data_IF_251302396076
#
_entry.id   IF_251302396076
#
_cell.length_a   1.000
_cell.length_b   1.000
_cell.length_c   1.000
_cell.angle_alpha   90.00
_cell.angle_beta   90.00
_cell.angle_gamma   90.00
#
_symmetry.space_group_name_H-M   'P 1'
#
loop_
_entity.id
_entity.type
_entity.pdbx_description
1 polymer ?
#
# COMPACT_ATOMS: atom_id res chain seq x y z
N UNK A 1 -10.37 -9.23 52.15
CA UNK A 1 -9.64 -9.70 51.15
C UNK A 1 -11.19 -10.58 50.90
N UNK A 2 -11.88 -10.14 49.81
CA UNK A 2 -12.49 -11.46 49.16
C UNK A 2 -11.79 -12.76 48.64
N UNK A 3 -12.41 -13.97 48.99
CA UNK A 3 -11.89 -15.30 48.18
C UNK A 3 -12.06 -15.21 46.62
N UNK A 4 -10.89 -14.89 45.92
CA UNK A 4 -11.06 -14.99 44.83
C UNK A 4 -11.45 -16.50 44.16
N UNK A 5 -12.79 -17.06 44.19
CA UNK A 5 -13.01 -17.49 43.61
C UNK A 5 -12.28 -18.54 42.67
N UNK A 6 -12.46 -20.07 42.33
CA UNK A 6 -11.51 -20.82 41.38
C UNK A 6 -12.42 -20.98 39.87
N UNK A 7 -13.57 -20.64 39.97
CA UNK A 7 -14.34 -20.73 38.98
C UNK A 7 -13.84 -20.18 37.72
N UNK A 8 -13.58 -20.45 36.43
CA UNK A 8 -12.83 -19.26 35.12
C UNK A 8 -13.87 -18.62 34.67
N UNK A 9 -15.06 -19.03 34.89
CA UNK A 9 -16.26 -18.13 34.49
C UNK A 9 -16.18 -16.18 34.58
N UNK A 10 -15.92 -16.63 36.41
CA UNK A 10 -16.21 -15.27 37.34
C UNK A 10 -14.63 -14.39 36.85
N UNK A 11 -13.23 -15.48 36.96
CA UNK A 11 -11.97 -14.84 36.62
C UNK A 11 -11.69 -14.21 35.44
N UNK A 12 -12.58 -14.77 34.47
CA UNK A 12 -12.15 -14.38 33.43
C UNK A 12 -13.16 -13.09 33.31
N UNK A 13 -14.74 -12.76 33.60
CA UNK A 13 -15.47 -12.03 33.79
C UNK A 13 -14.88 -10.40 34.66
N UNK A 14 -14.09 -11.05 35.82
CA UNK A 14 -13.68 -10.00 36.60
C UNK A 14 -12.48 -9.48 35.88
N UNK A 15 -11.98 -10.33 34.76
CA UNK A 15 -10.58 -9.26 34.77
C UNK A 15 -11.23 -8.81 33.25
N UNK A 16 -11.65 -8.92 32.31
CA UNK A 16 -12.26 -8.44 31.90
C UNK A 16 -12.97 -6.75 32.09
N UNK A 17 -13.62 -6.97 33.09
CA UNK A 17 -14.37 -5.53 33.61
C UNK A 17 -13.08 -5.01 33.91
N UNK A 18 -12.10 -5.17 35.02
CA UNK A 18 -10.91 -4.65 35.15
C UNK A 18 -10.03 -3.67 34.15
N UNK A 19 -9.70 -4.98 33.09
CA UNK A 19 -9.43 -4.23 32.10
C UNK A 19 -10.20 -3.14 30.88
N UNK A 20 -11.77 -3.28 30.93
CA UNK A 20 -12.30 -1.97 30.77
C UNK A 20 -12.24 -0.83 31.39
N UNK A 21 -12.03 -1.25 32.79
CA UNK A 21 -11.88 0.37 33.10
C UNK A 21 -10.74 0.96 33.43
N UNK A 22 -10.01 0.24 32.79
CA UNK A 22 -8.45 1.08 32.49
C UNK A 22 -7.33 0.54 33.45
N UNK A 23 -7.73 -0.59 34.56
CA UNK A 23 -7.04 -0.97 35.52
C UNK A 23 -6.17 -2.31 34.80
N UNK A 24 -5.82 -2.16 34.05
CA UNK A 24 -4.81 -3.12 33.31
C UNK A 24 -3.90 -3.97 34.28
N UNK A 25 -3.27 -3.20 34.94
CA UNK A 25 -2.14 -4.17 36.35
C UNK A 25 -3.35 -5.07 36.34
N UNK A 26 -4.29 -4.75 37.29
CA UNK A 26 -5.24 -5.94 38.09
C UNK A 26 -6.13 -6.63 36.98
N UNK A 27 -6.31 -6.75 36.16
CA UNK A 27 -6.37 -7.76 35.35
C UNK A 27 -6.00 -8.66 34.89
N UNK A 28 -4.46 -8.57 35.23
CA UNK A 28 -3.60 -9.82 35.11
C UNK A 28 -3.49 -10.63 35.73
N UNK A 29 -3.85 -10.29 37.17
CA UNK A 29 -3.79 -11.64 38.17
C UNK A 29 -4.87 -12.62 37.93
N UNK A 30 -6.59 -12.14 37.83
CA UNK A 30 -7.55 -13.42 37.83
C UNK A 30 -7.08 -13.63 36.30
N UNK A 31 -7.17 -12.96 35.37
CA UNK A 31 -6.96 -13.64 33.75
C UNK A 31 -5.90 -14.63 33.59
N UNK A 32 -4.94 -14.55 34.57
CA UNK A 32 -3.97 -15.25 34.91
C UNK A 32 -4.22 -16.51 35.52
N UNK A 33 -5.73 -16.19 36.86
CA UNK A 33 -5.79 -17.26 37.57
C UNK A 33 -7.03 -18.47 36.98
N UNK A 34 -7.65 -17.29 35.77
CA UNK A 34 -8.35 -18.40 34.98
C UNK A 34 -7.70 -19.25 33.80
N UNK A 35 -6.68 -18.57 33.30
CA UNK A 35 -5.96 -19.52 33.01
C UNK A 35 -5.16 -20.88 33.15
N UNK A 36 -4.98 -20.60 33.93
CA UNK A 36 -4.47 -21.40 34.98
C UNK A 36 -5.88 -22.71 35.51
N UNK A 37 -6.73 -22.33 35.86
CA UNK A 37 -7.95 -23.04 36.23
C UNK A 37 -8.45 -23.99 35.05
N UNK A 38 -8.61 -23.21 33.69
CA UNK A 38 -8.80 -23.66 32.36
C UNK A 38 -7.63 -23.02 31.38
N UNK A 39 -7.05 -23.79 30.98
CA UNK A 39 -5.76 -23.83 30.20
C UNK A 39 -6.48 -23.98 29.15
N UNK A 40 -7.45 -24.59 28.29
CA UNK A 40 -7.72 -24.18 27.11
C UNK A 40 -8.86 -22.95 26.63
N UNK A 41 -8.96 -22.29 28.02
CA UNK A 41 -9.65 -20.92 27.80
C UNK A 41 -9.27 -19.86 26.97
N UNK A 42 -9.41 -20.33 25.45
CA UNK A 42 -8.64 -19.14 24.62
C UNK A 42 -9.19 -17.96 24.85
N UNK A 43 -10.57 -17.35 25.37
CA UNK A 43 -10.58 -16.10 25.37
C UNK A 43 -9.60 -15.73 26.68
N UNK A 44 -9.72 -16.40 27.70
CA UNK A 44 -8.75 -15.93 28.64
C UNK A 44 -7.64 -15.68 28.14
N UNK A 45 -6.87 -16.90 27.56
CA UNK A 45 -5.63 -16.12 27.23
C UNK A 45 -5.23 -14.95 26.09
N UNK A 46 -6.41 -14.69 25.70
CA UNK A 46 -6.61 -13.37 24.45
C UNK A 46 -6.75 -11.74 25.41
N UNK A 47 -7.65 -12.02 26.95
CA UNK A 47 -7.92 -10.77 27.68
C UNK A 47 -6.79 -10.67 28.26
N UNK A 48 -5.99 -11.64 28.57
CA UNK A 48 -4.21 -11.71 29.03
C UNK A 48 -3.79 -11.13 28.70
N UNK A 49 -3.62 -11.33 27.34
CA UNK A 49 -2.55 -10.69 26.20
C UNK A 49 -3.19 -9.47 25.51
N UNK A 50 -4.54 -9.04 25.67
CA UNK A 50 -5.31 -7.59 25.81
C UNK A 50 -4.67 -6.82 26.84
N UNK A 51 -4.21 -7.29 28.11
CA UNK A 51 -3.72 -6.55 29.30
C UNK A 51 -2.57 -6.34 28.94
N UNK A 52 -1.68 -7.34 28.68
CA UNK A 52 -0.34 -7.17 28.46
C UNK A 52 -0.14 -6.01 27.42
N UNK A 53 -0.80 -6.03 26.58
CA UNK A 53 -0.71 -4.92 25.42
C UNK A 53 -1.03 -3.65 25.71
N UNK A 54 -1.97 -3.49 26.73
CA UNK A 54 -2.17 -2.07 27.52
C UNK A 54 -0.63 -1.79 28.70
N UNK A 55 -0.39 -2.66 29.53
CA UNK A 55 0.58 -2.58 29.76
C UNK A 55 2.26 -2.18 29.45
N UNK A 56 2.36 -2.30 28.11
CA UNK A 56 3.36 -2.24 27.43
C UNK A 56 4.36 -3.45 27.63
N UNK A 57 3.97 -4.41 27.76
CA UNK A 57 4.68 -6.16 27.80
C UNK A 57 4.46 -6.60 26.60
N UNK A 58 4.87 -6.01 25.24
CA UNK A 58 4.63 -7.12 24.32
C UNK A 58 4.80 -7.71 23.99
N UNK A 59 6.10 -8.90 25.04
CA UNK A 59 6.47 -10.27 24.29
C UNK A 59 5.44 -11.55 24.77
N UNK A 60 4.96 -10.57 26.56
CA UNK A 60 3.88 -11.50 26.84
C UNK A 60 2.67 -11.46 26.27
N UNK A 61 2.23 -10.42 25.31
CA UNK A 61 1.31 -10.18 24.62
C UNK A 61 1.32 -10.93 23.59
N UNK A 62 2.24 -11.22 22.99
CA UNK A 62 2.08 -11.86 21.64
C UNK A 62 2.38 -13.40 22.05
N UNK A 63 2.91 -13.89 22.70
CA UNK A 63 3.10 -15.08 23.29
C UNK A 63 1.71 -15.85 24.13
N UNK A 64 0.73 -14.98 24.37
CA UNK A 64 -0.43 -14.80 24.73
C UNK A 64 -1.21 -15.08 23.27
N UNK A 65 -1.34 -14.11 23.08
CA UNK A 65 -2.41 -14.12 21.42
C UNK A 65 -1.77 -15.23 21.00
N UNK A 66 -0.96 -15.39 20.37
CA UNK A 66 -0.75 -16.84 19.36
C UNK A 66 -1.46 -17.98 19.68
N UNK A 67 -1.36 -18.30 21.05
CA UNK A 67 -1.37 -19.36 22.09
C UNK A 67 -3.26 -19.54 22.00
N UNK A 68 -3.72 -18.16 21.94
CA UNK A 68 -5.46 -18.03 21.80
C UNK A 68 -5.45 -18.41 20.26
N UNK A 69 -5.08 -17.46 19.51
CA UNK A 69 -5.14 -17.75 18.18
C UNK A 69 -5.03 -19.40 17.56
N UNK A 70 -4.20 -19.95 18.29
CA UNK A 70 -3.98 -21.70 17.77
C UNK A 70 -4.93 -22.50 18.62
N UNK A 71 -5.46 -22.02 19.49
CA UNK A 71 -6.78 -22.55 20.07
C UNK A 71 -8.10 -22.20 19.07
N UNK A 72 -8.62 -20.99 18.74
CA UNK A 72 -9.65 -21.05 18.12
C UNK A 72 -8.98 -19.73 16.75
N UNK A 73 -8.90 -20.75 15.66
CA UNK A 73 -8.07 -19.88 14.55
C UNK A 73 -9.07 -19.07 13.90
N UNK A 74 -10.28 -19.33 13.57
CA UNK A 74 -10.73 -18.42 12.98
C UNK A 74 -12.02 -16.91 14.03
N UNK A 75 -11.36 -16.81 15.79
CA UNK A 75 -11.95 -16.17 15.91
C UNK A 75 -12.09 -14.48 16.08
N UNK A 76 -12.69 -13.48 15.53
CA UNK A 76 -12.62 -12.66 15.11
C UNK A 76 -11.91 -11.84 16.26
N UNK A 77 -12.23 -11.82 17.82
CA UNK A 77 -11.30 -10.59 18.67
C UNK A 77 -10.17 -11.16 18.39
N UNK A 78 -9.55 -12.41 18.79
CA UNK A 78 -7.96 -13.09 18.76
C UNK A 78 -7.55 -12.67 18.12
N UNK A 79 -7.99 -12.89 16.51
CA UNK A 79 -7.17 -12.36 15.27
C UNK A 79 -7.21 -11.04 15.58
N UNK A 80 -8.17 -10.30 15.37
CA UNK A 80 -7.77 -8.95 15.34
C UNK A 80 -6.81 -8.04 16.26
N UNK A 81 -6.83 -8.52 17.50
CA UNK A 81 -5.87 -8.32 18.71
C UNK A 81 -4.46 -8.64 18.34
N UNK A 82 -4.56 -10.06 17.74
CA UNK A 82 -3.18 -10.78 17.58
C UNK A 82 -2.58 -9.52 16.63
N UNK A 83 -3.29 -9.45 15.23
CA UNK A 83 -2.90 -8.22 13.78
C UNK A 83 -2.59 -6.88 14.55
N UNK A 84 -3.33 -6.37 15.15
CA UNK A 84 -2.92 -5.02 16.08
C UNK A 84 -1.65 -5.25 16.88
N UNK A 85 -1.62 -6.12 17.78
CA UNK A 85 -0.20 -5.84 18.26
C UNK A 85 0.74 -5.98 17.36
N UNK A 86 1.26 -7.29 16.19
CA UNK A 86 1.54 -7.73 15.07
C UNK A 86 2.30 -6.27 14.85
N UNK A 87 1.18 -5.37 14.24
CA UNK A 87 1.23 -4.01 13.55
C UNK A 87 1.57 -2.86 14.31
N UNK A 88 1.78 -3.08 15.24
CA UNK A 88 2.14 -2.04 16.79
C UNK A 88 3.83 -2.63 16.74
N UNK A 89 4.22 -3.33 16.79
CA UNK A 89 5.59 -3.78 16.50
C UNK A 89 6.29 -3.37 15.33
N UNK A 90 5.69 -3.76 14.56
CA UNK A 90 5.91 -3.00 12.86
C UNK A 90 6.24 -4.56 12.21
N UNK A 91 5.33 -5.55 12.61
CA UNK A 91 5.52 -6.51 11.66
C UNK A 91 4.10 -6.88 10.94
N UNK A 92 4.45 -6.06 9.94
CA UNK A 92 3.02 -5.74 9.20
C UNK A 92 2.94 -7.22 8.41
N UNK A 93 3.82 -7.67 7.33
CA UNK A 93 3.67 -8.98 6.77
C UNK A 93 2.90 -9.98 8.10
N UNK A 94 3.74 -10.17 8.76
CA UNK A 94 2.86 -11.05 9.80
C UNK A 94 1.32 -10.65 10.17
N UNK A 95 1.06 -9.15 10.69
CA UNK A 95 -0.26 -9.18 10.41
C UNK A 95 -1.21 -8.65 10.06
N UNK A 96 -0.92 -8.91 8.66
CA UNK A 96 -2.01 -8.65 7.58
C UNK A 96 -2.51 -10.31 7.81
N UNK A 97 -2.34 -11.86 7.65
CA UNK A 97 -3.02 -12.35 7.55
C UNK A 97 -4.15 -12.95 8.70
N UNK A 98 -3.83 -12.33 9.47
CA UNK A 98 -4.77 -12.19 10.87
C UNK A 98 -5.91 -11.47 10.78
N UNK A 99 -5.71 -10.44 10.04
CA UNK A 99 -6.76 -9.24 9.88
C UNK A 99 -7.88 -9.91 8.89
N UNK A 100 -6.92 -10.32 8.23
CA UNK A 100 -7.73 -11.29 6.52
C UNK A 100 -8.60 -12.16 7.59
N UNK A 101 -8.36 -13.00 8.33
CA UNK A 101 -8.72 -14.47 9.17
C UNK A 101 -10.19 -13.36 10.04
N UNK A 102 -9.79 -12.19 10.65
CA UNK A 102 -11.07 -11.45 11.34
C UNK A 102 -11.81 -10.98 10.45
N UNK A 103 -11.36 -10.62 9.19
CA UNK A 103 -12.40 -10.13 8.64
C UNK A 103 -13.14 -11.37 7.92
N UNK A 104 -12.72 -12.57 7.24
CA UNK A 104 -13.62 -13.84 6.80
C UNK A 104 -14.99 -14.28 8.41
N UNK A 105 -14.49 -13.91 9.17
CA UNK A 105 -15.32 -14.67 10.28
C UNK A 105 -16.65 -12.96 10.45
N UNK A 106 -16.16 -12.06 9.82
CA UNK A 106 -16.96 -10.43 10.02
C UNK A 106 -16.67 -9.95 8.72
N UNK A 107 -16.81 -9.43 7.52
CA UNK A 107 -16.60 -8.59 6.78
C UNK A 107 -16.87 -7.23 6.86
N UNK A 108 -17.71 -6.70 7.95
CA UNK A 108 -18.25 -5.74 8.01
C UNK A 108 -17.57 -5.11 8.83
N UNK A 109 -16.51 -6.04 10.05
CA UNK A 109 -16.15 -4.99 11.35
C UNK A 109 -14.99 -3.76 11.03
N UNK A 110 -15.68 -3.07 11.23
CA UNK A 110 -15.13 -1.60 11.22
C UNK A 110 -13.92 -1.39 11.42
N UNK A 111 -13.92 -1.54 12.66
CA UNK A 111 -12.55 -1.61 13.08
C UNK A 111 -11.83 -2.72 12.75
N UNK A 112 -11.16 -3.96 12.55
CA UNK A 112 -10.76 -4.75 11.52
C UNK A 112 -10.52 -4.29 10.39
N UNK A 113 -11.17 -3.58 9.93
CA UNK A 113 -11.28 -3.14 8.45
C UNK A 113 -9.75 -1.99 8.59
N UNK A 114 -10.15 -1.04 9.38
CA UNK A 114 -9.76 0.15 9.78
C UNK A 114 -8.12 -0.55 10.04
N UNK A 115 -7.94 -1.32 11.00
CA UNK A 115 -6.84 -1.88 10.86
C UNK A 115 -5.88 -2.09 9.87
N UNK A 116 -6.74 -3.16 9.18
CA UNK A 116 -5.87 -3.95 7.90
C UNK A 116 -5.55 -2.67 6.84
N UNK A 117 -6.40 -1.70 6.74
CA UNK A 117 -6.29 -0.59 5.84
C UNK A 117 -4.59 0.15 6.40
N UNK A 118 -4.86 0.51 7.72
CA UNK A 118 -3.36 1.16 8.29
C UNK A 118 -2.17 0.49 7.83
N UNK A 119 -2.37 -1.26 7.95
CA UNK A 119 -1.33 -1.79 8.18
C UNK A 119 -1.17 -2.16 6.04
N UNK A 120 -1.92 -1.98 5.43
CA UNK A 120 -1.21 -2.04 4.02
C UNK A 120 -0.83 -0.71 4.08
N UNK A 121 -1.03 0.57 4.33
CA UNK A 121 -0.30 1.51 4.32
C UNK A 121 1.27 1.04 4.76
N UNK A 122 1.35 0.85 6.08
CA UNK A 122 2.94 0.53 6.29
C UNK A 122 3.70 -0.49 5.79
N UNK A 123 2.81 -1.22 4.97
CA UNK A 123 3.42 -2.30 3.85
C UNK A 123 4.06 -1.75 2.70
N UNK A 124 3.67 -0.42 2.34
CA UNK A 124 4.25 0.45 1.27
C UNK A 124 3.01 0.48 -0.02
N UNK A 125 3.53 1.68 -0.90
CA UNK A 125 2.77 2.04 -1.75
C UNK A 125 2.05 1.03 -2.92
N UNK A 126 2.70 -0.11 -3.36
CA UNK A 126 2.17 -1.46 -4.10
C UNK A 126 0.75 -1.66 -3.14
N UNK A 127 0.33 -1.25 -2.23
CA UNK A 127 -0.63 -1.99 -1.35
C UNK A 127 -1.52 -0.50 -1.01
N UNK A 128 -1.72 0.63 -1.66
CA UNK A 128 -2.59 1.79 -1.10
C UNK A 128 -3.68 1.84 -1.95
N UNK A 129 -3.66 0.82 -3.43
CA UNK A 129 -5.23 0.94 -3.86
C UNK A 129 -6.03 -0.24 -3.34
N UNK A 130 -5.19 -0.99 -2.43
CA UNK A 130 -6.22 -1.91 -1.02
C UNK A 130 -6.53 -1.24 -0.67
N UNK A 131 -5.59 0.04 0.45
CA UNK A 131 -6.03 0.47 1.55
C UNK A 131 -7.35 1.49 1.27
N UNK A 132 -6.99 2.12 -0.08
CA UNK A 132 -7.95 3.05 -0.44
C UNK A 132 -9.40 2.06 -0.47
N UNK A 133 -9.91 0.97 -1.16
CA UNK A 133 -10.88 0.49 -1.37
C UNK A 133 -11.54 0.29 0.35
N UNK A 134 -10.63 -0.49 0.97
CA UNK A 134 -10.66 -0.32 2.37
C UNK A 134 -11.40 0.75 3.23
N UNK A 135 -10.91 1.83 2.98
CA UNK A 135 -11.39 2.88 3.70
C UNK A 135 -12.50 3.90 2.96
N UNK A 136 -13.02 3.22 1.34
CA UNK A 136 -14.02 3.80 0.93
C UNK A 136 -15.27 2.81 1.64
N UNK A 137 -15.25 1.52 1.52
CA UNK A 137 -15.50 0.64 2.31
C UNK A 137 -15.88 0.46 3.83
N UNK A 138 -15.17 1.73 4.58
CA UNK A 138 -15.62 1.90 6.09
C UNK A 138 -16.71 3.25 6.00
N UNK A 139 -16.21 3.68 4.92
CA UNK A 139 -17.19 5.14 5.13
C UNK A 139 -18.64 4.86 4.38
N UNK A 140 -18.50 4.07 3.51
CA UNK A 140 -19.85 3.15 3.63
C UNK A 140 -20.59 2.47 4.26
N UNK A 141 -20.05 1.24 5.10
CA UNK A 141 -20.51 0.89 6.40
C UNK A 141 -21.12 1.88 7.42
N UNK A 142 -20.23 2.80 8.00
CA UNK A 142 -20.41 3.78 9.40
C UNK A 142 -20.17 5.51 8.47
N UNK A 143 -21.44 5.91 7.97
CA UNK A 143 -20.80 7.26 7.30
C UNK A 143 -20.54 8.65 8.08
N UNK A 144 -20.93 8.55 9.38
CA UNK A 144 -21.28 9.09 10.72
C UNK A 144 -20.43 8.58 11.39
N UNK A 145 -19.29 7.78 11.79
CA UNK A 145 -18.94 7.15 12.70
C UNK A 145 -17.14 8.21 12.78
N UNK A 146 -16.46 7.90 14.18
CA UNK A 146 -14.86 8.62 14.43
C UNK A 146 -13.98 7.84 13.27
N UNK A 147 -14.32 6.61 12.94
CA UNK A 147 -13.45 5.63 12.27
C UNK A 147 -13.76 5.90 10.55
N UNK A 148 -14.82 6.47 10.30
CA UNK A 148 -15.09 6.73 9.00
C UNK A 148 -14.61 8.25 8.88
N UNK A 149 -14.65 9.35 9.69
CA UNK A 149 -13.25 10.36 9.74
C UNK A 149 -11.91 10.25 9.54
N UNK A 150 -12.02 9.24 10.15
CA UNK A 150 -10.20 9.61 10.36
C UNK A 150 -10.18 8.36 8.51
N UNK A 151 -10.82 7.67 8.56
CA UNK A 151 -10.99 7.01 7.12
C UNK A 151 -10.57 7.93 5.91
N UNK A 152 -11.84 9.16 5.47
CA UNK A 152 -11.78 10.15 5.24
C UNK A 152 -10.78 11.08 4.88
N UNK A 153 -9.75 11.17 5.99
CA UNK A 153 -8.24 12.07 6.32
C UNK A 153 -6.94 10.83 5.46
N UNK A 154 -7.57 9.77 5.83
CA UNK A 154 -6.28 8.71 5.25
C UNK A 154 -6.26 8.59 3.68
N UNK A 155 -7.73 8.74 2.97
CA UNK A 155 -8.41 9.16 1.62
C UNK A 155 -7.23 10.00 0.89
N UNK A 156 -7.82 11.09 1.78
CA UNK A 156 -7.20 12.73 1.44
C UNK A 156 -5.79 12.76 1.42
N UNK A 157 -4.85 11.89 2.41
CA UNK A 157 -3.37 12.06 2.36
C UNK A 157 -3.41 10.94 1.29
N UNK A 158 -3.57 10.00 1.36
CA UNK A 158 -3.29 8.95 0.11
C UNK A 158 -3.16 9.54 -1.35
N UNK A 159 -4.75 10.52 -0.96
CA UNK A 159 -4.73 10.89 -2.34
C UNK A 159 -3.88 12.07 -2.93
N UNK A 160 -3.57 13.34 -2.26
CA UNK A 160 -2.41 13.86 -2.20
C UNK A 160 -0.95 13.54 -2.23
N UNK A 161 -0.77 12.33 -1.35
CA UNK A 161 0.48 11.69 -1.84
C UNK A 161 0.51 10.85 -3.46
N UNK A 162 -0.54 10.42 -3.77
CA UNK A 162 -0.43 9.84 -5.11
C UNK A 162 -0.40 11.35 -6.24
N UNK A 163 -1.12 12.27 -5.97
CA UNK A 163 -0.88 13.73 -6.54
C UNK A 163 0.54 14.14 -6.81
N UNK A 164 1.26 14.14 -5.65
CA UNK A 164 2.80 14.49 -5.55
C UNK A 164 3.59 13.53 -6.15
N UNK A 165 3.30 12.14 -6.11
CA UNK A 165 4.28 11.24 -6.38
C UNK A 165 3.75 11.83 -8.12
N UNK A 166 2.39 11.93 -8.34
CA UNK A 166 2.45 11.99 -9.92
C UNK A 166 3.09 13.55 -10.12
N UNK A 167 3.20 14.58 -9.15
CA UNK A 167 3.76 15.92 -9.70
C UNK A 167 5.00 15.93 -9.31
N UNK A 168 6.09 15.12 -8.45
CA UNK A 168 7.28 15.23 -7.94
C UNK A 168 7.81 14.40 -8.77
N UNK A 169 6.96 13.27 -9.75
CA UNK A 169 7.90 12.75 -11.15
C UNK A 169 7.16 11.09 -11.28
N UNK A 170 5.75 10.70 -11.15
CA UNK A 170 4.75 10.22 -11.95
C UNK A 170 5.80 9.80 -13.45
N UNK A 171 6.58 10.92 -13.81
CA UNK A 171 7.18 10.81 -15.13
C UNK A 171 7.99 9.82 -15.28
N UNK A 172 7.97 8.94 -16.45
CA UNK A 172 9.02 8.09 -16.82
C UNK A 172 10.35 8.67 -16.90
N UNK A 173 11.12 8.35 -16.11
CA UNK A 173 12.42 9.50 -16.19
C UNK A 173 13.27 8.97 -17.40
N UNK A 174 13.28 7.84 -17.10
CA UNK A 174 13.70 6.92 -18.82
C UNK A 174 13.66 7.88 -19.86
N UNK A 175 11.92 7.94 -19.95
CA UNK A 175 11.53 8.37 -21.81
C UNK A 175 11.83 9.85 -21.28
N UNK A 176 11.82 11.10 -20.29
CA UNK A 176 12.81 11.89 -20.48
C UNK A 176 13.95 12.49 -20.15
N UNK A 177 14.62 11.37 -20.26
CA UNK A 177 16.38 11.12 -20.50
C UNK A 177 16.56 11.27 -21.98
N UNK A 178 15.37 10.01 -22.23
CA UNK A 178 15.45 9.40 -24.03
C UNK A 178 14.71 10.91 -24.44
N UNK A 179 14.19 11.72 -24.01
CA UNK A 179 13.51 13.02 -25.03
C UNK A 179 14.41 13.94 -24.81
N UNK A 180 15.39 14.06 -23.47
CA UNK A 180 16.55 15.38 -23.83
C UNK A 180 17.41 14.86 -24.67
N UNK A 181 17.88 13.42 -24.50
CA UNK A 181 18.99 13.11 -26.26
C UNK A 181 18.18 13.72 -27.62
N UNK A 182 16.85 13.36 -27.83
CA UNK A 182 16.07 13.41 -28.94
C UNK A 182 16.56 14.91 -28.97
N UNK A 183 15.71 15.83 -28.40
CA UNK A 183 16.17 17.40 -28.42
C UNK A 183 17.68 17.80 -29.00
N UNK A 184 18.58 17.09 -28.52
CA UNK A 184 20.06 17.15 -28.76
C UNK A 184 20.36 16.94 -30.17
N UNK A 185 19.96 15.37 -30.18
CA UNK A 185 20.11 14.82 -31.58
C UNK A 185 19.63 15.52 -32.49
N UNK A 186 18.15 16.18 -32.70
CA UNK A 186 17.44 16.84 -34.06
C UNK A 186 18.16 18.38 -34.10
N UNK A 187 18.54 18.67 -33.20
CA UNK A 187 18.58 20.10 -33.32
C UNK A 187 19.63 20.39 -34.09
N UNK A 188 20.62 19.28 -34.91
CA UNK A 188 21.70 19.15 -35.52
C UNK A 188 21.07 19.32 -36.48
N UNK A 189 19.62 18.50 -37.12
CA UNK A 189 19.31 18.17 -38.34
C UNK A 189 18.08 19.07 -39.29
N UNK A 190 18.28 18.58 -40.57
CA UNK A 190 17.69 19.80 -41.18
C UNK A 190 15.94 18.92 -41.21
N UNK A 191 15.24 19.92 -41.15
CA UNK A 191 13.55 19.38 -41.54
C UNK A 191 13.68 17.76 -41.97
N UNK A 192 14.23 18.09 -43.80
CA UNK A 192 13.33 16.80 -44.11
C UNK A 192 14.27 15.52 -43.33
N UNK A 193 15.57 15.76 -42.92
CA UNK A 193 16.57 14.43 -42.22
C UNK A 193 15.57 14.12 -41.04
N UNK A 194 14.96 15.23 -40.17
CA UNK A 194 13.99 14.73 -39.26
C UNK A 194 12.36 14.14 -39.16
N UNK A 195 11.91 14.68 -40.71
CA UNK A 195 10.58 14.15 -40.88
C UNK A 195 10.83 12.57 -41.47
N UNK A 196 12.02 12.45 -42.02
CA UNK A 196 12.77 10.50 -42.56
C UNK A 196 13.26 10.10 -41.37
N UNK A 197 13.52 10.47 -40.02
CA UNK A 197 14.18 9.86 -39.12
C UNK A 197 12.48 9.61 -38.44
N UNK A 198 11.90 10.65 -37.97
CA UNK A 198 9.93 10.14 -37.45
C UNK A 198 9.31 9.49 -38.29
N UNK A 199 9.05 9.80 -39.74
CA UNK A 199 8.42 8.39 -40.56
C UNK A 199 9.52 6.58 -40.17
N UNK A 200 10.18 7.04 -40.00
CA UNK A 200 11.05 5.34 -39.91
C UNK A 200 10.63 5.01 -38.82
N UNK A 201 10.40 5.60 -37.75
CA UNK A 201 10.04 5.47 -36.41
C UNK A 201 8.63 4.99 -36.66
N UNK A 202 7.69 5.87 -36.78
CA UNK A 202 6.71 5.57 -37.51
C UNK A 202 6.18 4.02 -37.96
N UNK A 203 6.77 3.99 -38.56
CA UNK A 203 6.64 2.67 -39.99
C UNK A 203 7.33 1.57 -39.01
N UNK A 204 8.35 1.60 -38.15
CA UNK A 204 8.40 0.28 -37.42
C UNK A 204 7.33 0.38 -36.26
N UNK A 205 6.82 1.33 -35.49
CA UNK A 205 5.68 1.37 -34.69
C UNK A 205 4.42 0.52 -35.58
N UNK A 206 3.98 0.39 -36.56
CA UNK A 206 2.85 0.10 -37.44
C UNK A 206 3.11 -1.62 -37.18
N UNK A 207 4.61 -2.01 -36.52
CA UNK A 207 4.30 -3.54 -36.10
C UNK A 207 4.43 -3.96 -34.67
N UNK A 208 4.40 -2.78 -33.70
CA UNK A 208 4.33 -2.93 -32.48
C UNK A 208 5.65 -2.88 -31.95
N UNK A 209 5.98 -1.10 -31.08
CA UNK A 209 7.35 -1.72 -30.44
C UNK A 209 7.30 -1.66 -29.18
N UNK A 210 7.80 -2.96 -28.79
CA UNK A 210 7.89 -3.51 -27.72
C UNK A 210 8.38 -2.41 -26.50
N UNK A 211 8.02 -1.50 -25.98
CA UNK A 211 8.15 -0.13 -24.91
C UNK A 211 8.50 -0.66 -23.70
N UNK A 212 7.68 -1.90 -23.04
CA UNK A 212 8.18 -2.18 -21.44
C UNK A 212 9.61 -3.32 -21.39
N UNK A 213 10.26 -3.83 -22.60
CA UNK A 213 11.11 -4.46 -22.80
C UNK A 213 12.86 -4.10 -23.19
N UNK A 214 13.62 -3.75 -22.40
CA UNK A 214 14.76 -3.06 -22.15
C UNK A 214 15.62 -3.57 -23.45
N UNK A 215 15.42 -5.20 -23.54
CA UNK A 215 16.25 -6.10 -24.39
C UNK A 215 16.28 -5.91 -25.73
N UNK A 216 14.77 -5.78 -26.26
CA UNK A 216 14.73 -5.48 -27.04
C UNK A 216 15.37 -4.78 -28.17
N UNK A 217 15.99 -4.28 -29.19
CA UNK A 217 17.08 -3.74 -29.50
C UNK A 217 16.07 -3.49 -31.02
N UNK A 218 16.37 -2.21 -31.33
CA UNK A 218 15.57 -1.57 -33.06
C UNK A 218 17.11 -0.44 -34.05
N UNK A 219 17.21 -1.16 -35.13
CA UNK A 219 17.80 -0.02 -35.53
C UNK A 219 17.07 0.86 -36.64
N UNK A 220 17.46 2.39 -36.76
CA UNK A 220 17.16 3.12 -38.05
C UNK A 220 18.09 3.07 -38.95
N UNK A 221 17.31 3.39 -40.37
CA UNK A 221 18.42 3.72 -41.62
C UNK A 221 18.81 5.13 -41.98
N UNK A 222 18.01 5.76 -41.00
CA UNK A 222 18.27 7.18 -40.73
C UNK A 222 18.89 7.68 -39.62
N UNK A 223 19.01 6.91 -39.11
CA UNK A 223 20.13 7.59 -37.66
C UNK A 223 20.63 6.12 -37.20
N UNK A 224 22.46 6.32 -36.57
CA UNK A 224 22.98 5.53 -36.31
C UNK A 224 22.40 5.31 -34.99
N UNK A 225 22.59 3.69 -34.22
CA UNK A 225 22.25 3.66 -33.28
C UNK A 225 21.87 2.12 -32.86
N UNK A 226 21.58 1.66 -31.44
CA UNK A 226 20.91 0.73 -31.36
C UNK A 226 19.72 1.42 -30.32
N UNK A 227 18.26 0.82 -30.50
CA UNK A 227 17.64 1.76 -30.03
C UNK A 227 16.22 0.75 -28.98
N UNK A 228 16.15 1.25 -27.49
CA UNK A 228 14.74 0.43 -27.21
C UNK A 228 13.97 0.43 -27.63
N UNK A 229 12.34 0.21 -27.04
CA UNK A 229 11.52 0.69 -28.23
C UNK A 229 10.72 1.89 -27.19
N UNK A 230 10.71 2.33 -26.07
CA UNK A 230 10.89 3.36 -25.55
C UNK A 230 10.96 4.52 -26.03
N UNK A 231 12.62 4.48 -25.98
CA UNK A 231 13.99 5.41 -26.60
C UNK A 231 13.22 6.04 -28.02
N UNK A 232 12.81 4.73 -28.73
CA UNK A 232 12.30 5.45 -30.34
C UNK A 232 10.91 5.92 -30.07
N UNK A 233 9.65 5.59 -29.18
CA UNK A 233 8.88 6.61 -28.74
C UNK A 233 8.69 7.70 -28.17
N UNK A 234 10.07 8.01 -27.57
CA UNK A 234 10.71 9.22 -27.15
C UNK A 234 11.00 10.21 -28.41
N UNK A 235 11.77 9.53 -28.99
CA UNK A 235 11.98 10.04 -30.23
C UNK A 235 11.19 10.60 -30.95
N UNK A 236 10.14 9.56 -31.43
CA UNK A 236 9.24 10.21 -32.39
C UNK A 236 8.07 10.85 -31.38
N UNK A 237 8.12 11.06 -30.42
CA UNK A 237 7.22 12.18 -29.94
C UNK A 237 7.81 13.35 -30.16
N UNK A 238 9.08 13.89 -29.77
CA UNK A 238 9.58 14.87 -29.52
C UNK A 238 9.75 15.76 -30.72
N UNK A 239 10.18 14.89 -32.09
CA UNK A 239 10.36 14.60 -33.36
C UNK A 239 8.80 15.38 -34.20
N UNK A 240 7.44 14.52 -33.20
CA UNK A 240 6.32 15.09 -33.98
C UNK A 240 6.28 16.51 -34.09
N UNK A 241 6.10 16.91 -32.23
CA UNK A 241 6.18 18.03 -31.56
C UNK A 241 7.11 18.92 -32.64
N UNK A 242 7.89 18.99 -32.63
CA UNK A 242 9.26 19.84 -33.71
C UNK A 242 8.85 20.63 -35.22
N UNK A 243 7.75 19.11 -35.69
CA UNK A 243 7.51 19.29 -36.86
C UNK A 243 5.62 19.83 -36.90
N UNK A 244 4.64 19.28 -35.85
CA UNK A 244 3.39 20.36 -35.64
C UNK A 244 3.30 20.33 -34.14
N UNK A 245 3.91 21.35 -33.18
CA UNK A 245 3.53 21.85 -32.11
C UNK A 245 1.95 21.64 -31.56
N UNK A 246 1.32 21.40 -32.30
CA UNK A 246 -0.38 21.60 -32.43
C UNK A 246 -0.93 19.70 -32.42
N UNK A 247 0.26 18.66 -33.05
CA UNK A 247 -0.20 17.50 -33.12
C UNK A 247 -0.54 16.55 -31.72
N UNK A 248 -1.22 16.12 -31.27
CA UNK A 248 -1.76 15.35 -30.36
C UNK A 248 -0.93 13.54 -31.10
N UNK A 249 0.15 13.39 -30.39
CA UNK A 249 0.76 12.33 -30.69
C UNK A 249 0.33 10.98 -29.87
N UNK A 250 -0.87 10.82 -29.10
CA UNK A 250 -1.63 10.09 -28.49
C UNK A 250 -0.67 9.01 -27.96
N UNK A 251 0.56 9.66 -27.27
CA UNK A 251 1.69 8.51 -26.98
C UNK A 251 1.67 8.53 -24.87
N UNK A 252 0.92 9.30 -24.62
CA UNK A 252 0.77 9.63 -23.40
C UNK A 252 2.08 10.29 -22.61
N UNK A 253 3.22 10.91 -23.64
CA UNK A 253 4.17 11.43 -22.66
C UNK A 253 4.26 12.73 -22.89
N UNK A 254 3.13 13.22 -22.51
CA UNK A 254 3.33 14.86 -23.25
C UNK A 254 4.02 15.50 -22.03
N UNK A 255 3.46 14.74 -20.60
CA UNK A 255 4.23 15.64 -19.12
C UNK A 255 5.92 15.19 -19.71
N UNK A 256 6.61 13.93 -19.90
CA UNK A 256 7.47 14.00 -19.85
C UNK A 256 7.99 15.11 -21.37
N UNK A 257 7.76 14.99 -21.67
CA UNK A 257 7.87 15.89 -22.85
C UNK A 257 8.14 17.39 -22.23
N UNK A 258 7.34 17.80 -21.78
CA UNK A 258 7.59 19.23 -21.09
C UNK A 258 8.37 19.41 -20.32
N UNK A 259 8.91 18.46 -19.05
CA UNK A 259 9.75 18.31 -18.28
C UNK A 259 11.02 17.97 -19.55
N UNK A 260 11.06 17.06 -19.85
CA UNK A 260 12.77 17.52 -21.01
C UNK A 260 13.09 18.30 -21.69
N UNK A 261 11.78 19.28 -22.68
CA UNK A 261 12.35 20.32 -22.98
C UNK A 261 13.15 21.60 -22.33
N UNK A 262 12.39 21.44 -20.79
CA UNK A 262 12.76 22.23 -19.79
C UNK A 262 14.24 22.15 -19.64
N UNK A 263 14.22 20.68 -19.29
CA UNK A 263 15.96 20.29 -18.90
C UNK A 263 16.66 20.86 -19.87
N UNK A 264 16.69 20.63 -21.68
CA UNK A 264 17.35 20.85 -22.87
C UNK A 264 17.02 22.28 -22.98
N UNK A 265 16.46 23.16 -22.22
CA UNK A 265 17.08 24.60 -22.28
C UNK A 265 16.07 24.68 -23.99
N UNK A 266 14.62 24.25 -24.04
CA UNK A 266 14.51 24.69 -25.25
C UNK A 266 12.50 25.25 -25.41
#
# INVERSE_FOLDING_TARGET
MAEMTDDPEILYNYGVCLSEMGRAEESVAPLKACTKAEPEYAHAHAALGFSYVKLGELDKAEATLRNAADKLPDDLWINRNLAGLLAKRGKHEDAKPYFERALAANPKDVATLYGLALNLEELGPQNHEQAIGIYQRIIELEPNSPIATEAKKALSRLAQGSMKEKADGGLRMDAVMYMTGAFETFANMEQQELAKVVFEIAKLGESGLSINDPDKRYTLKSLDGDFSGLQLLSMMHVGLKQIDPSLDTQSGLDAEYDAAKTMAGK
#
